data_IF_686493721168
#
_entry.id   IF_686493721168
#
_cell.length_a   1.000
_cell.length_b   1.000
_cell.length_c   1.000
_cell.angle_alpha   90.00
_cell.angle_beta   90.00
_cell.angle_gamma   90.00
#
_symmetry.space_group_name_H-M   'P 1'
#
loop_
_entity.id
_entity.type
_entity.pdbx_description
1 polymer ?
#
# COMPACT_ATOMS: atom_id res chain seq x y z
N UNK A 1 -13.51 11.57 -6.14
CA UNK A 1 -13.75 11.01 -5.74
C UNK A 1 -13.80 9.75 -7.33
N UNK A 2 -13.18 8.21 -6.29
CA UNK A 2 -12.90 7.12 -6.56
C UNK A 2 -14.47 6.40 -6.72
N UNK A 3 -15.12 6.10 -7.88
CA UNK A 3 -16.64 5.82 -7.44
C UNK A 3 -16.60 4.45 -8.82
N UNK A 4 -16.78 3.60 -8.26
CA UNK A 4 -16.89 2.39 -9.74
C UNK A 4 -18.35 1.46 -9.41
N UNK A 5 -18.74 0.28 -10.25
CA UNK A 5 -19.47 -0.37 -10.27
C UNK A 5 -19.32 -1.38 -11.21
N UNK A 6 -19.32 -2.68 -10.84
CA UNK A 6 -19.33 -3.58 -11.47
C UNK A 6 -20.77 -4.41 -11.16
N UNK A 7 -20.85 -5.63 -11.16
CA UNK A 7 -21.85 -6.84 -11.27
C UNK A 7 -21.07 -7.66 -9.52
N UNK A 8 -19.92 -7.49 -8.81
CA UNK A 8 -19.49 -8.26 -7.93
C UNK A 8 -19.67 -6.80 -6.61
N UNK A 9 -19.60 -5.44 -7.23
CA UNK A 9 -19.56 -4.67 -6.08
C UNK A 9 -19.65 -2.98 -6.42
N UNK A 10 -20.39 -2.55 -5.56
CA UNK A 10 -20.01 -0.78 -5.83
C UNK A 10 -18.52 -0.33 -4.62
N UNK A 11 -17.79 0.34 -5.26
CA UNK A 11 -16.59 0.90 -4.85
C UNK A 11 -17.25 2.56 -4.54
N UNK A 12 -16.84 3.30 -3.43
CA UNK A 12 -17.20 4.77 -2.98
C UNK A 12 -16.12 5.50 -2.51
N UNK A 13 -15.12 5.84 -3.27
CA UNK A 13 -13.70 6.40 -2.07
C UNK A 13 -14.15 8.11 -2.77
N UNK A 14 -13.96 8.73 -1.79
CA UNK A 14 -13.81 10.37 -1.82
C UNK A 14 -15.37 10.56 -2.10
N UNK A 15 -16.20 10.17 -1.88
CA UNK A 15 -17.74 10.22 -2.56
C UNK A 15 -18.45 11.24 -1.38
N UNK A 16 -17.79 11.51 -0.43
CA UNK A 16 -18.61 12.21 0.72
C UNK A 16 -17.61 13.94 0.85
N UNK A 17 -18.36 15.00 1.08
CA UNK A 17 -18.00 16.23 1.22
C UNK A 17 -16.81 16.50 2.60
N UNK A 18 -15.41 15.97 2.52
CA UNK A 18 -14.73 16.91 3.92
C UNK A 18 -14.62 18.06 4.02
N UNK A 19 -14.77 18.79 4.59
CA UNK A 19 -14.38 19.68 5.32
C UNK A 19 -13.11 20.14 5.79
N UNK A 20 -12.32 21.00 4.81
CA UNK A 20 -10.85 21.56 4.70
C UNK A 20 -10.61 22.77 5.45
N UNK A 21 -10.04 22.72 6.48
CA UNK A 21 -9.54 24.25 7.32
C UNK A 21 -8.61 24.58 6.58
N UNK A 22 -8.67 26.16 7.23
CA UNK A 22 -7.46 27.19 6.43
C UNK A 22 -6.16 26.56 7.07
N UNK A 23 -5.43 26.55 5.74
CA UNK A 23 -4.20 25.76 6.02
C UNK A 23 -3.88 24.18 5.58
N UNK A 24 -4.86 23.77 4.68
CA UNK A 24 -4.52 22.90 3.89
C UNK A 24 -5.63 22.89 2.62
N UNK A 25 -5.11 22.42 1.46
CA UNK A 25 -5.26 22.30 0.37
C UNK A 25 -6.35 20.89 -0.22
N UNK A 26 -7.80 21.28 -0.29
CA UNK A 26 -8.01 20.79 -1.76
C UNK A 26 -7.97 21.30 -2.93
N UNK A 27 -7.35 21.16 -4.11
CA UNK A 27 -7.48 21.12 -5.37
C UNK A 27 -8.36 20.42 -5.47
N UNK A 28 -9.54 20.76 -5.82
CA UNK A 28 -10.85 19.47 -6.38
C UNK A 28 -10.67 19.41 -8.17
N UNK A 29 -9.70 20.10 -8.77
CA UNK A 29 -8.76 19.79 -9.80
C UNK A 29 -7.87 19.43 -10.21
N UNK A 30 -6.68 18.98 -9.24
CA UNK A 30 -6.06 17.92 -8.73
C UNK A 30 -5.29 17.01 -10.14
N UNK A 31 -5.08 17.67 -10.80
CA UNK A 31 -4.05 16.94 -11.98
C UNK A 31 -2.68 16.26 -11.45
N UNK A 32 -2.25 15.34 -11.71
CA UNK A 32 -1.05 14.89 -11.00
C UNK A 32 -1.31 13.11 -10.57
N UNK A 33 -0.04 12.38 -9.93
CA UNK A 33 -0.59 11.01 -9.42
C UNK A 33 -0.35 10.73 -7.63
N UNK A 34 -1.17 10.02 -6.59
CA UNK A 34 -1.27 10.31 -5.27
C UNK A 34 -2.34 10.11 -4.87
N UNK A 35 -2.59 10.53 -3.84
CA UNK A 35 -4.04 10.39 -3.16
C UNK A 35 -4.11 12.31 -3.29
N UNK A 36 -5.92 12.08 -3.50
CA UNK A 36 -6.47 13.44 -4.13
C UNK A 36 -6.61 14.58 -3.20
N UNK A 37 -5.74 14.49 -2.03
CA UNK A 37 -6.04 15.62 -0.83
C UNK A 37 -5.21 15.00 0.47
N UNK A 38 -4.88 16.12 1.12
CA UNK A 38 -4.55 15.75 2.13
C UNK A 38 -5.55 15.93 3.69
N UNK A 39 -6.72 15.24 4.09
CA UNK A 39 -7.61 15.50 4.34
C UNK A 39 -7.24 15.14 5.96
N UNK A 40 -7.56 16.31 6.87
CA UNK A 40 -7.25 16.26 8.10
C UNK A 40 -7.72 14.96 9.12
N UNK A 41 -7.15 14.29 10.02
CA UNK A 41 -7.74 13.07 10.40
C UNK A 41 -9.24 13.42 11.15
N UNK A 42 -9.95 12.96 11.55
CA UNK A 42 -11.36 13.14 12.05
C UNK A 42 -12.41 12.75 12.43
N UNK A 43 -13.13 12.91 13.43
CA UNK A 43 -14.40 11.41 14.16
C UNK A 43 -15.29 11.62 12.80
N UNK A 44 -15.59 10.25 12.29
CA UNK A 44 -16.69 10.20 11.41
C UNK A 44 -17.69 9.37 11.62
N UNK A 45 -18.84 9.42 11.36
CA UNK A 45 -20.09 9.09 11.34
C UNK A 45 -21.13 8.60 10.30
N UNK A 46 -21.52 7.88 9.68
CA UNK A 46 -21.87 7.77 8.55
C UNK A 46 -23.18 6.73 8.94
N UNK A 47 -24.48 6.97 8.74
CA UNK A 47 -25.87 5.93 7.89
C UNK A 47 -25.72 6.30 7.16
N UNK A 48 -25.61 4.72 6.55
CA UNK A 48 -25.44 4.02 5.13
C UNK A 48 -27.05 3.13 4.72
N UNK A 49 -27.94 3.46 4.06
CA UNK A 49 -29.40 2.87 3.95
C UNK A 49 -28.80 2.55 2.25
N UNK A 50 -28.28 1.07 2.74
CA UNK A 50 -28.50 -0.28 1.46
C UNK A 50 -29.72 -0.74 1.31
N UNK A 51 -30.06 -0.64 0.08
CA UNK A 51 -31.14 -2.18 -0.21
C UNK A 51 -31.11 -2.68 -1.24
N UNK A 52 -30.86 -4.20 -0.41
CA UNK A 52 -30.32 -5.51 -1.18
C UNK A 52 -30.86 -5.72 -2.34
N UNK A 53 -30.55 -6.65 -3.02
CA UNK A 53 -31.14 -7.24 -4.12
C UNK A 53 -32.15 -7.25 -4.02
N UNK A 54 -33.33 -6.64 -5.58
CA UNK A 54 -34.47 -6.78 -5.94
C UNK A 54 -34.56 -8.01 -5.94
N UNK A 55 -34.22 -9.47 -6.31
CA UNK A 55 -33.94 -10.66 -6.65
C UNK A 55 -33.22 -11.63 -5.40
N UNK A 56 -33.69 -12.51 -4.76
CA UNK A 56 -32.45 -13.03 -3.80
C UNK A 56 -32.19 -13.17 -2.47
N UNK A 57 -32.01 -14.21 -1.74
CA UNK A 57 -31.21 -13.87 -0.44
C UNK A 57 -29.88 -13.98 0.17
N UNK A 58 -29.70 -13.07 -1.00
CA UNK A 58 -28.15 -12.62 -1.11
C UNK A 58 -27.70 -11.60 0.15
N UNK A 59 -26.78 -11.87 1.05
CA UNK A 59 -26.22 -11.09 2.18
C UNK A 59 -25.54 -10.10 1.44
N UNK A 60 -25.62 -8.79 1.59
CA UNK A 60 -24.89 -7.60 0.68
C UNK A 60 -24.22 -7.07 2.15
N UNK A 61 -22.69 -6.59 1.74
CA UNK A 61 -22.14 -6.56 3.45
C UNK A 61 -21.44 -5.02 3.01
N UNK A 62 -21.48 -4.16 3.88
CA UNK A 62 -20.90 -2.89 3.45
C UNK A 62 -19.64 -2.48 4.48
N UNK A 63 -18.64 -2.38 3.91
CA UNK A 63 -17.23 -2.52 4.75
C UNK A 63 -16.59 -1.20 4.31
N UNK A 64 -16.36 -0.60 5.40
CA UNK A 64 -15.54 1.02 5.68
C UNK A 64 -14.53 0.78 6.27
N UNK A 65 -13.76 2.26 6.52
CA UNK A 65 -12.94 2.32 7.09
C UNK A 65 -13.05 2.59 8.90
N UNK A 66 -14.82 2.52 9.10
CA UNK A 66 -15.15 2.84 10.08
C UNK A 66 -14.99 1.01 11.17
N UNK A 67 -15.82 0.80 12.24
CA UNK A 67 -16.56 0.04 12.85
C UNK A 67 -17.74 0.15 12.77
N UNK A 68 -18.25 -1.04 12.86
CA UNK A 68 -20.34 -1.24 13.26
C UNK A 68 -20.50 -0.82 14.52
N UNK A 69 -21.08 0.71 14.40
CA UNK A 69 -22.22 0.87 15.36
C UNK A 69 -23.51 0.43 15.82
N UNK A 70 -23.68 0.35 14.30
CA UNK A 70 -25.36 -0.10 14.76
C UNK A 70 -25.90 -0.93 13.39
N UNK A 71 -26.91 -1.64 13.60
CA UNK A 71 -27.70 -2.19 11.87
C UNK A 71 -29.02 -2.27 12.49
N UNK A 72 -29.90 -1.71 11.39
CA UNK A 72 -31.26 -1.85 11.31
C UNK A 72 -31.83 -2.40 10.09
N UNK A 73 -32.54 -3.79 10.03
CA UNK A 73 -32.56 -4.16 9.08
C UNK A 73 -34.37 -4.12 9.09
N UNK A 74 -35.27 -3.72 7.89
CA UNK A 74 -36.28 -2.90 7.44
C UNK A 74 -37.12 -4.41 7.15
N UNK A 75 -38.65 -4.38 7.36
CA UNK A 75 -39.17 -5.52 6.76
C UNK A 75 -39.69 -5.38 5.26
N UNK A 76 -39.08 -5.06 4.51
CA UNK A 76 -39.05 -4.48 3.35
C UNK A 76 -37.98 -5.35 2.33
N UNK A 77 -36.78 -6.01 3.23
CA UNK A 77 -35.71 -5.83 3.34
C UNK A 77 -34.61 -4.58 3.08
N UNK A 78 -34.73 -3.53 2.99
CA UNK A 78 -33.79 -2.05 3.23
C UNK A 78 -32.88 -2.82 5.07
N UNK A 79 -31.78 -2.67 4.36
CA UNK A 79 -31.02 -2.57 5.50
C UNK A 79 -30.10 -1.10 5.72
N UNK A 80 -30.15 -0.39 7.01
CA UNK A 80 -29.31 0.81 7.19
C UNK A 80 -27.83 0.01 8.32
N UNK A 81 -26.70 0.56 7.56
CA UNK A 81 -25.64 0.01 9.01
C UNK A 81 -25.39 1.53 9.39
N UNK A 82 -24.61 1.93 10.82
CA UNK A 82 -24.02 2.91 11.10
C UNK A 82 -23.11 2.57 11.56
N UNK A 83 -21.72 3.31 10.54
CA UNK A 83 -20.00 2.80 10.79
C UNK A 83 -19.75 4.44 11.20
N UNK A 84 -18.21 3.93 12.16
CA UNK A 84 -17.77 5.22 12.50
C UNK A 84 -16.43 4.55 13.27
N UNK A 85 -15.58 6.01 13.04
CA UNK A 85 -14.31 5.79 13.56
C UNK A 85 -13.49 7.05 13.67
N UNK A 86 -12.58 6.93 14.59
CA UNK A 86 -12.01 8.16 15.13
C UNK A 86 -10.38 8.27 14.44
N UNK A 87 -9.99 9.61 13.78
CA UNK A 87 -8.93 9.58 13.50
C UNK A 87 -8.78 8.76 11.82
N UNK A 88 -9.91 9.31 11.67
CA UNK A 88 -10.30 9.44 10.21
C UNK A 88 -9.79 10.23 8.93
N UNK A 89 -8.89 10.10 7.81
CA UNK A 89 -9.61 11.10 7.16
C UNK A 89 -10.12 10.81 5.71
N UNK A 90 -10.34 9.90 5.60
CA UNK A 90 -11.90 9.64 4.96
C UNK A 90 -12.58 8.35 5.18
N UNK A 91 -13.92 8.25 5.29
CA UNK A 91 -14.95 7.05 4.92
C UNK A 91 -14.98 6.29 3.32
N UNK A 92 -13.95 5.27 2.83
CA UNK A 92 -14.24 4.49 1.56
C UNK A 92 -15.42 3.59 1.60
N UNK A 93 -16.42 3.70 1.18
CA UNK A 93 -17.56 2.45 1.23
C UNK A 93 -17.65 1.19 0.43
N UNK A 94 -17.76 0.50 0.43
CA UNK A 94 -17.47 -1.00 -0.22
C UNK A 94 -19.04 -1.55 -0.11
N UNK A 95 -19.46 -1.92 -0.88
CA UNK A 95 -20.95 -2.64 -1.34
C UNK A 95 -20.69 -4.07 -1.74
N UNK A 96 -20.53 -4.99 -0.88
CA UNK A 96 -20.13 -6.66 -1.77
C UNK A 96 -21.28 -7.91 -1.46
N UNK A 97 -21.92 -7.93 -2.31
CA UNK A 97 -23.26 -8.95 -2.53
C UNK A 97 -22.44 -10.49 -2.38
N UNK A 98 -23.18 -11.25 -1.94
CA UNK A 98 -22.61 -12.43 -1.55
C UNK A 98 -21.13 -12.73 -0.83
N UNK A 99 -20.86 -11.32 -0.12
CA UNK A 99 -19.36 -11.16 -0.14
C UNK A 99 -18.69 -12.69 0.77
N UNK A 100 -17.56 -13.02 0.67
CA UNK A 100 -16.67 -13.75 1.75
C UNK A 100 -16.11 -13.27 2.87
N UNK A 101 -15.92 -13.43 4.01
CA UNK A 101 -14.86 -12.59 5.20
C UNK A 101 -14.22 -13.29 5.70
N UNK A 102 -12.78 -13.79 5.72
CA UNK A 102 -12.32 -14.19 6.81
C UNK A 102 -11.36 -13.17 7.77
N UNK A 103 -11.38 -13.62 8.61
CA UNK A 103 -11.28 -13.01 10.31
C UNK A 103 -9.95 -13.68 10.97
N UNK A 104 -9.26 -12.58 11.52
CA UNK A 104 -8.21 -13.20 12.12
C UNK A 104 -7.58 -11.76 13.42
N UNK A 105 -7.26 -12.44 14.12
CA UNK A 105 -6.97 -11.21 15.80
C UNK A 105 -5.41 -11.89 15.78
N UNK A 106 -4.60 -10.30 15.76
CA UNK A 106 -3.20 -10.16 15.95
C UNK A 106 -3.11 -10.87 17.24
N UNK A 107 -1.95 -10.85 17.34
CA UNK A 107 -1.16 -10.81 18.93
C UNK A 107 -1.11 -9.86 19.76
N UNK A 108 -1.30 -8.45 18.89
CA UNK A 108 -1.74 -7.09 20.17
C UNK A 108 -3.57 -6.81 20.30
N UNK A 109 -3.98 -7.44 19.61
CA UNK A 109 -5.64 -7.59 19.50
C UNK A 109 -6.30 -7.02 18.61
N UNK A 110 -5.39 -6.49 17.30
CA UNK A 110 -5.81 -5.82 16.29
C UNK A 110 -6.86 -6.90 15.52
N UNK A 111 -8.16 -7.00 14.91
CA UNK A 111 -9.14 -7.71 14.59
C UNK A 111 -8.89 -7.26 12.39
N UNK A 112 -8.40 -8.22 11.51
CA UNK A 112 -7.82 -8.30 10.69
C UNK A 112 -9.18 -9.10 9.80
N UNK A 113 -9.83 -8.08 8.74
CA UNK A 113 -11.14 -9.02 8.14
C UNK A 113 -10.61 -9.01 6.59
N UNK A 114 -10.17 -9.90 5.93
CA UNK A 114 -10.35 -10.20 4.71
C UNK A 114 -12.03 -9.81 4.37
N UNK A 115 -12.28 -9.33 2.99
CA UNK A 115 -13.46 -9.39 2.72
C UNK A 115 -13.51 -9.99 0.49
N UNK A 116 -13.98 -10.53 0.31
CA UNK A 116 -13.60 -10.64 -1.49
C UNK A 116 -15.44 -11.23 -2.03
N UNK A 117 -15.36 -11.14 -3.01
CA UNK A 117 -16.54 -11.98 -3.87
C UNK A 117 -16.17 -13.16 -3.42
N UNK A 118 -17.52 -13.79 -3.79
CA UNK A 118 -17.41 -15.56 -3.55
C UNK A 118 -16.63 -16.15 -4.66
N UNK A 119 -15.81 -17.14 -4.50
CA UNK A 119 -15.03 -17.87 -4.78
C UNK A 119 -13.94 -17.49 -5.42
N UNK A 120 -13.69 -15.85 -5.06
CA UNK A 120 -11.86 -15.87 -4.64
C UNK A 120 -11.13 -16.43 -3.78
N UNK A 121 -10.12 -16.77 -4.57
CA UNK A 121 -8.79 -17.51 -4.41
C UNK A 121 -8.22 -16.59 -3.16
N UNK A 122 -7.48 -17.19 -2.34
CA UNK A 122 -5.86 -16.58 -1.67
C UNK A 122 -6.48 -16.26 -0.39
N UNK A 123 -7.91 -15.75 0.27
CA UNK A 123 -8.14 -15.14 1.09
C UNK A 123 -7.38 -15.43 2.18
N UNK A 124 -7.37 -16.98 2.91
CA UNK A 124 -6.92 -17.31 3.82
C UNK A 124 -5.09 -16.73 3.74
N UNK A 125 -4.66 -16.40 2.64
CA UNK A 125 -3.19 -16.39 2.43
C UNK A 125 -3.38 -14.96 2.69
N UNK A 126 -3.90 -14.30 1.93
CA UNK A 126 -4.04 -12.63 2.04
C UNK A 126 -4.06 -12.51 3.61
N UNK A 127 -4.84 -12.75 4.31
CA UNK A 127 -5.41 -12.76 6.09
C UNK A 127 -4.03 -12.85 6.58
N UNK A 128 -3.14 -14.50 6.38
CA UNK A 128 -1.78 -14.59 6.57
C UNK A 128 -0.88 -13.34 7.16
N UNK A 129 -0.77 -12.90 5.50
CA UNK A 129 0.14 -11.50 4.97
C UNK A 129 -0.56 -10.53 5.73
N UNK A 130 -1.52 -10.34 5.34
CA UNK A 130 -2.09 -8.84 6.51
C UNK A 130 -1.82 -8.90 8.21
N UNK A 131 -2.03 -9.95 8.84
CA UNK A 131 -2.04 -10.40 10.37
C UNK A 131 -0.45 -10.25 10.55
N UNK A 132 0.61 -10.78 9.64
CA UNK A 132 2.06 -10.72 9.97
C UNK A 132 2.67 -9.56 9.61
N UNK A 133 2.19 -8.61 8.62
CA UNK A 133 2.25 -6.96 8.44
C UNK A 133 2.16 -5.67 9.44
N UNK A 134 0.73 -6.65 10.10
CA UNK A 134 0.10 -5.49 11.12
C UNK A 134 1.28 -5.91 12.33
N UNK A 135 1.14 -7.09 12.57
CA UNK A 135 1.87 -7.18 14.10
C UNK A 135 3.81 -6.49 14.14
N UNK A 136 4.35 -7.06 12.81
CA UNK A 136 5.34 -6.82 12.24
C UNK A 136 5.62 -5.24 12.90
N UNK A 137 4.63 -4.45 11.77
CA UNK A 137 5.02 -2.81 11.70
C UNK A 137 4.54 -2.12 13.21
N UNK A 138 3.79 -2.76 13.90
CA UNK A 138 3.28 -2.80 15.65
C UNK A 138 4.58 -2.70 15.87
N UNK A 139 5.23 -3.68 16.11
CA UNK A 139 6.13 -3.64 16.80
C UNK A 139 7.19 -2.69 16.47
N UNK A 140 7.60 -2.43 15.06
CA UNK A 140 8.67 -1.79 14.42
C UNK A 140 8.14 -0.58 14.42
N UNK A 141 7.46 0.20 14.15
CA UNK A 141 6.76 1.55 14.15
C UNK A 141 5.83 2.13 15.10
N UNK A 142 5.95 0.90 16.02
CA UNK A 142 4.47 1.92 17.39
C UNK A 142 3.25 0.88 17.05
N UNK A 143 2.15 1.05 18.21
CA UNK A 143 1.36 0.67 18.39
C UNK A 143 0.43 1.20 16.83
N UNK A 144 -0.72 -0.02 16.34
CA UNK A 144 -1.34 -0.19 15.30
C UNK A 144 -2.76 1.11 16.06
N UNK A 145 -3.06 1.73 15.37
CA UNK A 145 -3.75 3.21 15.72
C UNK A 145 -5.10 2.78 16.11
N UNK A 146 -5.65 1.63 15.09
CA UNK A 146 -7.47 1.26 15.52
C UNK A 146 -6.97 -0.02 15.46
N UNK A 147 -8.50 -0.72 16.03
CA UNK A 147 -8.88 -1.39 16.67
C UNK A 147 -9.06 -2.96 15.71
N UNK A 148 -9.09 -2.43 14.52
CA UNK A 148 -9.83 -3.25 13.09
C UNK A 148 -9.05 -2.74 11.92
N UNK A 149 -8.82 -3.68 10.99
CA UNK A 149 -8.40 -3.38 9.84
C UNK A 149 -9.06 -4.04 8.50
N UNK A 150 -9.79 -3.54 7.54
CA UNK A 150 -9.97 -4.25 6.30
C UNK A 150 -9.68 -4.23 5.16
N UNK A 151 -9.51 -5.47 4.71
CA UNK A 151 -8.40 -5.87 3.18
C UNK A 151 -9.41 -6.38 2.34
N UNK A 152 -9.89 -5.31 1.53
CA UNK A 152 -10.59 -5.88 -0.03
C UNK A 152 -10.01 -5.96 -1.10
N UNK A 153 -10.69 -7.23 -1.70
CA UNK A 153 -10.71 -7.51 -3.25
C UNK A 153 -11.57 -6.27 -4.02
N UNK A 154 -10.89 -5.59 -4.64
CA UNK A 154 -11.32 -5.16 -5.48
C UNK A 154 -11.27 -4.76 -6.81
N UNK A 155 -12.14 -4.38 -8.33
CA UNK A 155 -11.50 -4.20 -9.12
C UNK A 155 -11.00 -2.93 -9.74
N UNK A 156 -9.93 -2.45 -9.05
CA UNK A 156 -9.06 -1.53 -9.40
C UNK A 156 -8.54 -1.45 -11.09
N UNK A 157 -8.20 0.21 -11.44
CA UNK A 157 -7.77 -0.02 -12.72
C UNK A 157 -6.04 -1.12 -13.05
N UNK A 158 -5.69 -1.34 -13.80
CA UNK A 158 -4.69 -2.34 -14.28
C UNK A 158 -3.54 -1.94 -14.20
N UNK A 159 -3.14 -0.40 -13.46
CA UNK A 159 -2.11 0.42 -13.30
C UNK A 159 -2.05 0.45 -11.92
N UNK A 160 -3.31 0.67 -11.09
CA UNK A 160 -2.80 0.83 -9.38
C UNK A 160 -2.85 -1.17 -8.91
N UNK A 161 -1.99 -1.02 -8.19
CA UNK A 161 -1.76 -2.55 -7.17
C UNK A 161 -2.97 -2.89 -6.08
N UNK A 162 -2.98 -1.78 -5.11
CA UNK A 162 -3.68 -1.23 -4.02
C UNK A 162 -4.21 0.13 -3.76
N UNK A 163 -4.84 0.34 -2.67
CA UNK A 163 -5.07 1.54 -2.68
C UNK A 163 -5.74 1.65 -1.12
N UNK A 164 -4.92 2.83 -0.01
CA UNK A 164 -5.07 3.03 0.96
C UNK A 164 -5.92 3.45 1.63
N UNK A 165 -6.39 3.46 2.64
CA UNK A 165 -7.41 3.82 3.15
C UNK A 165 -7.39 3.82 4.73
N UNK A 166 -7.67 5.10 5.82
CA UNK A 166 -7.62 4.85 7.03
C UNK A 166 -8.07 3.89 8.02
N UNK A 167 -7.30 2.49 8.08
CA UNK A 167 -8.21 1.22 8.70
C UNK A 167 -8.81 0.09 7.67
N UNK A 168 -8.57 0.86 6.42
CA UNK A 168 -9.06 -0.55 5.56
C UNK A 168 -7.80 -0.14 3.81
N UNK A 169 -7.84 -1.47 3.35
CA UNK A 169 -6.96 -1.02 1.81
C UNK A 169 -7.86 -1.83 0.60
N UNK A 170 -7.83 -1.87 -0.45
CA UNK A 170 -7.99 -2.29 -1.45
C UNK A 170 -7.37 -3.01 -2.19
N UNK A 171 -7.30 -4.40 -2.47
CA UNK A 171 -6.14 -4.60 -3.56
C UNK A 171 -6.67 -5.05 -5.10
N UNK A 172 -6.12 -4.57 -5.65
CA UNK A 172 -6.68 -4.97 -7.24
C UNK A 172 -6.96 -6.57 -7.24
N UNK A 173 -8.05 -7.12 -8.00
CA UNK A 173 -8.36 -8.18 -7.85
C UNK A 173 -7.80 -9.42 -8.46
N UNK A 174 -6.88 -9.17 -9.40
CA UNK A 174 -5.40 -10.38 -9.79
C UNK A 174 -4.53 -10.37 -9.04
N UNK A 175 -3.96 -9.23 -8.48
CA UNK A 175 -2.92 -9.51 -7.16
C UNK A 175 -3.52 -10.16 -5.96
N UNK A 176 -4.82 -9.77 -5.92
CA UNK A 176 -5.29 -10.17 -4.54
C UNK A 176 -5.15 -12.14 -4.99
N UNK A 177 -5.35 -12.40 -5.84
CA UNK A 177 -5.83 -13.54 -5.88
C UNK A 177 -4.48 -14.80 -6.77
N UNK A 178 -3.48 -13.61 -6.16
CA UNK A 178 -1.99 -13.87 -6.64
C UNK A 178 -1.35 -14.47 -8.02
N UNK A 179 -1.84 -13.21 -8.80
CA UNK A 179 -2.07 -12.74 -10.07
C UNK A 179 -1.25 -11.95 -10.49
N UNK A 180 -0.97 -11.82 -11.83
CA UNK A 180 -0.49 -10.43 -12.33
C UNK A 180 -1.00 -9.46 -13.28
N UNK A 181 -1.10 -8.18 -12.63
CA UNK A 181 -2.61 -7.24 -12.97
C UNK A 181 -2.28 -7.44 -14.52
N UNK A 182 -3.59 -7.35 -15.09
CA UNK A 182 -3.77 -7.37 -17.03
C UNK A 182 -3.72 -8.46 -17.87
N UNK A 183 -2.95 -9.45 -17.29
CA UNK A 183 -2.92 -10.77 -17.32
C UNK A 183 -4.26 -12.03 -17.30
N UNK A 184 -5.09 -11.37 -16.22
CA UNK A 184 -5.75 -12.18 -15.67
C UNK A 184 -7.35 -12.59 -16.71
N UNK A 185 -7.02 -11.54 -17.47
CA UNK A 185 -8.24 -12.19 -18.70
C UNK A 185 -7.78 -13.44 -19.99
N UNK A 186 -6.36 -13.55 -19.88
CA UNK A 186 -5.61 -14.78 -20.99
C UNK A 186 -5.74 -16.06 -20.37
N UNK A 187 -6.95 -16.34 -20.25
CA UNK A 187 -7.31 -17.25 -19.92
C UNK A 187 -6.20 -18.50 -19.28
N UNK A 188 -6.39 -19.16 -18.08
CA UNK A 188 -5.89 -20.49 -17.65
C UNK A 188 -4.41 -20.20 -17.60
N UNK A 189 -3.55 -20.08 -16.27
CA UNK A 189 -2.20 -20.30 -16.92
C UNK A 189 -1.81 -21.64 -16.65
N UNK A 190 -2.89 -22.44 -16.66
CA UNK A 190 -2.64 -24.11 -16.54
C UNK A 190 -2.32 -23.87 -18.27
N UNK A 191 -2.71 -23.52 -19.35
CA UNK A 191 -2.64 -23.94 -20.52
C UNK A 191 -1.17 -23.97 -21.01
N UNK A 192 -0.48 -22.91 -20.01
CA UNK A 192 0.53 -22.65 -20.77
C UNK A 192 1.70 -23.68 -19.60
N UNK A 193 1.45 -24.46 -18.74
CA UNK A 193 2.00 -25.48 -17.58
C UNK A 193 3.09 -25.12 -16.95
N UNK A 194 2.86 -23.47 -16.49
CA UNK A 194 4.02 -23.13 -15.42
C UNK A 194 3.85 -23.13 -14.51
N UNK A 195 2.84 -23.47 -13.92
CA UNK A 195 2.18 -24.20 -12.73
C UNK A 195 3.11 -25.13 -12.06
N UNK A 196 3.69 -26.23 -12.75
CA UNK A 196 4.84 -27.48 -12.58
C UNK A 196 5.89 -27.62 -12.57
N UNK A 197 6.21 -26.31 -12.84
CA UNK A 197 8.05 -25.70 -13.14
C UNK A 197 8.71 -26.04 -11.79
N UNK A 198 9.01 -26.70 -11.23
CA UNK A 198 9.97 -27.42 -10.36
C UNK A 198 11.61 -26.91 -10.97
N UNK A 199 12.08 -25.39 -9.90
CA UNK A 199 13.26 -25.20 -10.85
C UNK A 199 14.07 -26.29 -10.16
N UNK A 200 14.50 -27.38 -10.06
CA UNK A 200 15.58 -28.04 -9.75
C UNK A 200 15.20 -28.59 -10.87
N UNK A 201 14.30 -28.95 -11.82
CA UNK A 201 14.62 -29.56 -12.80
C UNK A 201 15.48 -29.04 -14.26
N UNK A 202 14.83 -27.89 -14.18
CA UNK A 202 15.76 -26.38 -15.45
C UNK A 202 17.68 -26.84 -14.70
N UNK A 203 17.97 -26.81 -13.45
CA UNK A 203 19.49 -26.67 -13.53
C UNK A 203 20.36 -28.08 -14.01
N UNK A 204 19.24 -29.03 -14.21
CA UNK A 204 19.64 -30.14 -14.73
C UNK A 204 19.72 -30.43 -16.49
N UNK A 205 19.22 -29.33 -16.99
CA UNK A 205 19.37 -29.05 -18.27
C UNK A 205 20.37 -27.91 -18.58
N UNK A 206 20.95 -27.21 -17.55
CA UNK A 206 22.02 -26.25 -17.72
C UNK A 206 21.69 -24.80 -18.61
N UNK A 207 20.00 -25.00 -18.15
CA UNK A 207 19.36 -23.46 -18.65
C UNK A 207 18.58 -22.47 -17.61
N UNK A 208 19.58 -22.64 -16.49
CA UNK A 208 19.09 -21.94 -15.52
C UNK A 208 19.81 -20.38 -15.27
N UNK A 209 21.18 -20.54 -16.08
CA UNK A 209 21.95 -19.16 -15.78
C UNK A 209 21.29 -18.23 -17.38
N UNK A 210 20.33 -18.86 -18.49
CA UNK A 210 19.78 -18.05 -19.15
C UNK A 210 18.44 -17.42 -18.51
N UNK A 211 17.52 -18.44 -17.95
CA UNK A 211 16.39 -17.86 -17.31
C UNK A 211 16.61 -16.64 -16.07
N UNK A 212 17.83 -16.49 -15.41
CA UNK A 212 18.34 -16.34 -14.52
C UNK A 212 18.82 -14.23 -15.01
N UNK A 213 19.30 -14.99 -16.43
CA UNK A 213 20.23 -14.10 -17.51
C UNK A 213 18.95 -12.73 -18.03
N UNK A 214 17.44 -13.60 -18.20
CA UNK A 214 16.45 -13.21 -18.71
C UNK A 214 15.00 -12.80 -17.45
N UNK A 215 15.67 -12.79 -16.12
CA UNK A 215 14.61 -12.80 -15.22
C UNK A 215 13.24 -13.31 -14.98
N UNK A 216 13.66 -14.86 -15.61
CA UNK A 216 12.16 -15.60 -16.06
C UNK A 216 12.62 -16.63 -15.11
N UNK A 217 13.38 -16.97 -14.27
CA UNK A 217 13.59 -17.77 -13.23
C UNK A 217 12.77 -17.76 -11.79
N UNK A 218 12.42 -16.24 -11.97
CA UNK A 218 11.82 -15.09 -10.68
C UNK A 218 10.09 -15.51 -11.06
N UNK A 219 9.61 -15.83 -11.59
CA UNK A 219 8.09 -15.68 -12.07
C UNK A 219 7.12 -16.30 -10.76
N UNK A 220 7.73 -17.36 -10.28
CA UNK A 220 6.68 -18.02 -9.06
C UNK A 220 7.19 -17.40 -8.16
N UNK A 221 8.17 -17.14 -7.66
CA UNK A 221 8.73 -16.18 -6.63
C UNK A 221 8.11 -14.69 -6.62
N UNK A 222 8.08 -14.07 -7.58
CA UNK A 222 7.63 -12.62 -8.57
C UNK A 222 5.98 -12.55 -7.60
N UNK A 223 5.49 -13.78 -8.04
CA UNK A 223 3.81 -13.70 -7.59
C UNK A 223 3.22 -13.82 -6.35
N UNK A 224 3.97 -14.90 -5.49
CA UNK A 224 3.87 -14.40 -3.96
C UNK A 224 4.34 -13.14 -3.22
N UNK A 225 5.36 -13.29 -3.55
CA UNK A 225 5.96 -12.28 -3.19
C UNK A 225 5.52 -10.76 -3.23
N UNK A 226 4.94 -10.78 -4.76
CA UNK A 226 4.53 -9.29 -4.88
C UNK A 226 2.93 -9.25 -4.25
N UNK A 227 2.47 -10.53 -4.02
CA UNK A 227 1.12 -10.38 -3.32
C UNK A 227 1.28 -9.85 -2.13
N UNK A 228 2.35 -10.69 -1.42
CA UNK A 228 2.85 -10.48 0.10
C UNK A 228 3.54 -9.10 0.18
N UNK A 229 4.44 -8.46 -0.90
CA UNK A 229 4.81 -7.04 -0.82
C UNK A 229 3.58 -6.31 -0.96
N UNK A 230 2.90 -6.16 -1.44
CA UNK A 230 1.72 -5.30 -1.74
C UNK A 230 0.87 -5.50 -0.36
N UNK A 231 0.36 -6.23 0.02
CA UNK A 231 -0.08 -6.60 1.41
C UNK A 231 0.81 -5.71 2.46
N UNK A 232 1.93 -5.60 2.58
CA UNK A 232 2.74 -5.04 3.47
C UNK A 232 2.96 -3.72 2.91
N UNK A 233 2.94 -3.45 2.06
CA UNK A 233 2.76 -1.86 1.57
C UNK A 233 1.77 -1.29 1.97
N UNK A 234 0.50 -1.83 1.30
CA UNK A 234 -0.57 -1.15 1.97
C UNK A 234 -0.81 -1.05 3.45
N UNK A 235 -0.44 -1.93 4.01
CA UNK A 235 -0.43 -2.01 5.61
C UNK A 235 0.77 -0.86 5.98
N UNK A 236 2.03 -0.05 5.44
CA UNK A 236 2.41 0.58 5.65
C UNK A 236 1.73 1.69 5.89
N UNK A 237 0.85 2.10 4.83
CA UNK A 237 0.34 3.32 4.59
C UNK A 237 -0.91 3.81 5.61
N UNK A 238 -1.03 2.37 7.10
CA UNK A 238 -1.47 2.73 7.96
C UNK A 238 -0.61 3.48 9.14
N UNK A 239 0.76 3.69 8.81
CA UNK A 239 1.07 4.66 9.85
C UNK A 239 1.69 6.23 9.03
N UNK A 240 2.19 5.60 7.59
CA UNK A 240 2.18 7.17 6.89
C UNK A 240 1.11 7.22 5.89
N UNK A 241 0.96 8.26 5.48
CA UNK A 241 -0.52 9.10 5.02
C UNK A 241 -1.94 8.86 6.29
N UNK A 242 -1.97 7.74 6.91
CA UNK A 242 -3.36 7.18 7.77
C UNK A 242 -3.17 8.12 9.32
N UNK A 243 -1.91 7.62 9.83
CA UNK A 243 -1.61 7.64 10.86
C UNK A 243 -1.31 9.42 11.09
N UNK A 244 -0.11 9.50 9.93
CA UNK A 244 0.44 10.68 10.02
C UNK A 244 0.43 10.92 8.27
N UNK A 245 -0.36 12.12 8.58
CA UNK A 245 -1.02 12.94 7.27
C UNK A 245 0.30 13.54 6.56
N UNK A 246 0.15 13.20 4.94
CA UNK A 246 1.16 14.09 4.21
C UNK A 246 0.50 14.86 3.05
N UNK A 247 1.18 15.48 2.30
CA UNK A 247 0.42 16.06 1.22
C UNK A 247 1.00 15.36 -0.11
N UNK A 248 0.63 14.22 -0.03
CA UNK A 248 1.05 13.56 -1.40
C UNK A 248 1.47 13.68 -2.90
N UNK A 249 0.43 14.80 -3.21
CA UNK A 249 0.77 15.58 -4.20
C UNK A 249 1.37 16.55 -4.63
N UNK A 250 1.43 17.64 -3.18
CA UNK A 250 3.25 18.46 -3.54
C UNK A 250 4.44 17.47 -3.08
N UNK A 251 4.25 16.74 -1.79
CA UNK A 251 5.68 15.96 -1.86
C UNK A 251 5.14 14.73 -1.32
N UNK A 252 5.49 13.76 -2.77
CA UNK A 252 5.04 12.52 -2.58
C UNK A 252 6.16 11.12 -2.17
N UNK A 253 7.15 12.39 -1.24
CA UNK A 253 8.46 11.28 -0.54
C UNK A 253 8.20 10.49 0.82
N UNK A 254 6.99 10.91 1.17
CA UNK A 254 6.85 11.01 2.67
C UNK A 254 5.92 9.79 2.75
N UNK A 255 4.91 9.27 1.76
CA UNK A 255 3.76 8.16 2.05
C UNK A 255 4.15 6.84 1.13
N UNK A 256 4.60 7.25 -0.39
CA UNK A 256 5.00 5.86 -0.75
C UNK A 256 5.93 5.34 -0.26
N UNK A 257 7.39 6.15 -0.41
CA UNK A 257 8.81 6.09 0.48
C UNK A 257 8.88 4.75 1.37
N UNK A 258 8.06 5.43 2.35
CA UNK A 258 8.07 5.03 3.68
C UNK A 258 7.29 3.64 3.57
N UNK A 259 5.87 4.04 2.78
CA UNK A 259 5.18 2.32 2.45
C UNK A 259 6.25 1.26 1.93
N UNK A 260 6.88 1.34 1.26
CA UNK A 260 7.91 0.88 0.09
C UNK A 260 8.77 -0.04 1.41
N UNK A 261 9.55 1.35 2.69
CA UNK A 261 10.12 1.24 3.75
C UNK A 261 10.01 0.10 4.63
N UNK A 262 8.52 0.59 4.91
CA UNK A 262 7.59 -0.72 5.71
C UNK A 262 7.46 -1.90 5.42
N UNK A 263 7.02 -2.28 3.87
CA UNK A 263 7.26 -2.92 3.22
C UNK A 263 8.68 -4.02 3.17
N UNK A 264 9.79 -3.27 2.61
CA UNK A 264 11.18 -4.06 3.21
C UNK A 264 11.43 -4.84 4.22
N UNK A 265 10.57 -4.06 5.69
CA UNK A 265 11.32 -4.43 7.34
C UNK A 265 10.31 -5.54 7.46
N UNK A 266 9.27 -5.95 6.86
CA UNK A 266 7.82 -7.18 6.86
C UNK A 266 8.96 -8.10 6.11
N UNK A 267 8.95 -7.87 4.61
CA UNK A 267 9.88 -9.17 4.03
C UNK A 267 10.82 -9.59 4.74
N UNK A 268 11.42 -8.58 5.10
CA UNK A 268 13.10 -9.15 5.66
C UNK A 268 12.74 -10.30 7.05
N UNK A 269 11.71 -9.94 8.09
CA UNK A 269 11.63 -10.63 8.56
C UNK A 269 10.24 -12.29 8.51
N UNK A 270 9.52 -11.99 7.67
CA UNK A 270 8.68 -13.11 6.73
C UNK A 270 9.40 -14.17 6.05
N UNK A 271 10.21 -13.46 5.38
CA UNK A 271 10.87 -13.97 4.42
C UNK A 271 12.76 -14.13 4.18
N UNK A 272 13.13 -14.93 5.64
CA UNK A 272 14.61 -15.17 6.00
C UNK A 272 15.35 -15.23 4.67
N UNK A 273 14.64 -15.76 3.64
CA UNK A 273 16.10 -16.63 2.87
C UNK A 273 16.36 -15.26 1.58
N UNK A 274 15.00 -14.84 1.64
CA UNK A 274 15.11 -13.98 -0.23
C UNK A 274 14.66 -12.55 0.29
N UNK A 275 14.16 -11.96 1.60
CA UNK A 275 13.75 -11.28 2.17
C UNK A 275 14.60 -9.55 1.15
N UNK A 276 15.30 -9.68 1.56
CA UNK A 276 16.19 -8.78 1.00
C UNK A 276 16.26 -8.80 -0.81
N UNK A 277 16.52 -9.28 -1.37
CA UNK A 277 16.29 -9.34 -2.50
C UNK A 277 15.03 -9.42 -2.95
N UNK A 278 13.91 -9.34 -2.81
CA UNK A 278 12.82 -9.30 -2.60
C UNK A 278 12.35 -7.23 -2.56
N UNK A 279 13.35 -6.76 -1.26
CA UNK A 279 12.97 -5.28 -0.57
C UNK A 279 13.89 -4.93 -2.16
N UNK A 280 15.16 -5.12 -2.69
CA UNK A 280 15.69 -4.65 -3.68
C UNK A 280 14.71 -4.63 -4.89
N UNK A 281 14.41 -5.65 -5.53
CA UNK A 281 13.61 -5.95 -6.60
C UNK A 281 12.02 -5.22 -6.37
N UNK A 282 11.92 -4.76 -5.82
CA UNK A 282 10.57 -3.91 -5.59
C UNK A 282 10.90 -2.53 -5.25
N UNK A 283 12.46 -2.19 -5.38
CA UNK A 283 13.05 -0.62 -4.96
C UNK A 283 14.16 -0.01 -6.15
N UNK A 284 15.19 -0.43 -5.69
CA UNK A 284 16.37 -0.24 -6.31
C UNK A 284 16.21 -0.86 -7.96
N UNK A 285 15.96 -2.18 -7.91
CA UNK A 285 15.74 -2.67 -9.19
C UNK A 285 15.13 -2.23 -10.11
N UNK A 286 13.85 -2.19 -9.36
CA UNK A 286 12.53 -1.20 -10.39
C UNK A 286 12.91 -0.26 -11.10
N UNK A 287 13.61 1.01 -10.45
CA UNK A 287 14.11 2.17 -10.75
C UNK A 287 15.32 1.59 -12.12
N UNK A 288 15.98 0.98 -12.00
CA UNK A 288 16.84 -0.03 -12.81
C UNK A 288 16.56 -0.45 -13.74
N UNK A 289 15.39 -0.85 -13.60
CA UNK A 289 15.01 -1.86 -14.77
C UNK A 289 14.30 -0.27 -16.14
N UNK A 290 13.23 0.08 -15.39
CA UNK A 290 13.00 1.17 -15.78
C UNK A 290 13.41 2.38 -16.77
N UNK A 291 14.90 2.83 -16.12
CA UNK A 291 15.63 3.84 -16.39
C UNK A 291 16.43 2.96 -17.38
N UNK A 292 16.60 1.83 -17.60
CA UNK A 292 17.50 1.08 -18.54
C UNK A 292 16.88 0.57 -19.73
N UNK A 293 16.11 -0.54 -19.18
CA UNK A 293 15.07 -1.35 -20.10
C UNK A 293 14.17 -0.06 -20.97
N UNK A 294 13.51 0.65 -20.27
CA UNK A 294 11.83 1.72 -20.79
C UNK A 294 12.67 3.20 -20.95
N UNK A 295 14.02 3.43 -20.61
CA UNK A 295 13.87 4.87 -21.10
C UNK A 295 13.54 5.76 -20.27
N UNK A 296 13.12 5.20 -19.12
CA UNK A 296 12.43 6.53 -18.06
C UNK A 296 13.88 6.85 -17.77
N UNK A 297 12.87 8.61 -17.25
CA UNK A 297 14.17 9.64 -16.85
C UNK A 297 14.45 9.61 -15.60
N UNK A 298 15.26 10.29 -14.73
CA UNK A 298 15.84 10.20 -13.41
C UNK A 298 15.14 11.67 -13.40
N UNK A 299 14.79 11.86 -12.32
CA UNK A 299 14.10 13.23 -11.65
C UNK A 299 14.58 13.50 -10.20
N UNK A 300 14.18 14.55 -9.82
CA UNK A 300 13.66 14.74 -8.44
C UNK A 300 12.47 14.23 -7.76
N UNK A 301 12.75 13.56 -6.43
CA UNK A 301 11.51 12.81 -6.08
C UNK A 301 11.01 13.46 -5.38
N UNK A 302 10.97 14.83 -4.51
CA UNK A 302 10.07 16.07 -3.49
C UNK A 302 10.38 17.01 -4.90
N UNK A 303 8.76 16.69 -5.45
CA UNK A 303 8.32 17.74 -6.75
C UNK A 303 7.02 17.34 -6.63
N UNK A 304 6.22 18.22 -7.33
CA UNK A 304 4.64 17.87 -7.15
C UNK A 304 4.27 16.82 -8.13
N UNK A 305 3.95 16.08 -7.96
CA UNK A 305 3.08 14.86 -8.74
C UNK A 305 2.69 15.00 -10.02
N UNK A 306 2.24 16.03 -10.47
CA UNK A 306 1.96 16.69 -11.40
C UNK A 306 3.10 17.07 -13.21
N UNK A 307 4.19 17.24 -11.72
CA UNK A 307 5.69 17.44 -12.74
C UNK A 307 6.30 16.81 -13.36
N UNK A 308 6.36 15.13 -13.03
CA UNK A 308 6.55 14.22 -13.60
C UNK A 308 5.83 14.28 -15.19
N UNK A 309 6.76 13.65 -15.99
CA UNK A 309 6.85 13.84 -17.57
C UNK A 309 5.53 12.21 -17.26
N UNK A 310 5.34 11.11 -17.12
CA UNK A 310 4.42 10.15 -16.95
C UNK A 310 4.43 9.30 -15.58
N UNK A 311 3.37 8.71 -15.38
CA UNK A 311 3.22 7.60 -14.33
C UNK A 311 4.10 6.31 -13.83
N UNK A 312 5.05 6.20 -14.84
CA UNK A 312 6.11 5.62 -15.55
C UNK A 312 7.57 6.08 -14.61
N UNK A 313 7.57 7.30 -14.64
CA UNK A 313 8.49 8.45 -14.25
C UNK A 313 8.14 8.74 -12.74
N UNK A 314 6.93 8.92 -12.08
CA UNK A 314 6.58 8.65 -10.64
C UNK A 314 7.30 7.25 -10.29
N UNK A 315 6.38 6.40 -11.10
CA UNK A 315 6.70 5.08 -10.34
C UNK A 315 7.95 4.51 -10.57
N UNK A 316 9.10 4.83 -11.31
CA UNK A 316 10.62 4.85 -11.23
C UNK A 316 11.05 5.78 -10.03
N UNK A 317 10.32 7.16 -9.72
CA UNK A 317 11.11 8.28 -9.04
C UNK A 317 10.85 7.59 -7.65
N UNK A 318 9.24 7.65 -7.16
CA UNK A 318 9.17 7.65 -6.11
C UNK A 318 8.92 6.48 -5.35
N UNK A 319 8.41 5.46 -6.40
CA UNK A 319 8.59 3.78 -5.45
C UNK A 319 9.97 3.20 -5.51
N UNK A 320 10.84 3.29 -6.47
CA UNK A 320 11.63 2.54 -6.96
C UNK A 320 13.46 3.30 -6.43
N UNK A 321 13.07 4.98 -6.54
CA UNK A 321 14.28 5.68 -5.65
C UNK A 321 14.35 6.26 -4.60
N UNK A 322 13.60 6.37 -4.18
CA UNK A 322 13.28 7.44 -3.10
C UNK A 322 13.12 6.52 -1.72
N UNK A 323 12.75 5.62 -1.79
CA UNK A 323 13.08 4.37 -0.92
C UNK A 323 14.34 3.99 -0.46
N UNK A 324 15.24 4.39 -1.05
CA UNK A 324 16.45 4.60 -0.88
C UNK A 324 17.25 5.27 -0.35
N UNK A 325 16.85 6.18 0.59
CA UNK A 325 17.07 7.26 1.46
C UNK A 325 16.88 6.35 2.30
N UNK A 326 15.81 5.56 3.18
CA UNK A 326 15.86 5.19 4.35
C UNK A 326 16.85 3.85 4.14
N UNK A 327 17.31 2.83 3.38
CA UNK A 327 18.22 2.22 2.97
C UNK A 327 19.93 2.94 3.47
N UNK A 328 20.25 4.08 2.83
CA UNK A 328 20.93 4.69 3.23
C UNK A 328 21.29 5.39 4.91
N UNK A 329 19.77 5.80 5.30
CA UNK A 329 20.49 6.08 6.47
C UNK A 329 20.45 4.67 7.59
N UNK A 330 19.75 3.52 6.85
CA UNK A 330 20.08 2.22 7.54
C UNK A 330 21.67 1.95 7.45
N UNK A 331 22.37 1.69 6.24
CA UNK A 331 23.49 1.70 6.47
C UNK A 331 24.85 2.76 6.97
N UNK A 332 23.96 4.27 7.23
CA UNK A 332 24.89 4.87 7.77
C UNK A 332 24.59 4.56 9.34
N UNK A 333 23.52 4.81 9.86
CA UNK A 333 23.50 4.83 11.00
C UNK A 333 22.92 3.64 11.69
N UNK A 334 22.49 2.70 11.55
CA UNK A 334 21.84 1.64 11.73
C UNK A 334 20.65 0.90 11.95
N UNK A 335 20.31 0.11 11.06
CA UNK A 335 18.70 -0.62 10.92
C UNK A 335 17.54 -0.01 12.20
N UNK A 336 18.50 -0.24 13.44
CA UNK A 336 17.75 -0.43 14.35
C UNK A 336 17.52 0.97 15.20
N UNK A 337 18.16 1.43 14.76
CA UNK A 337 18.56 3.66 15.52
C UNK A 337 17.39 4.29 14.59
N UNK A 338 17.62 3.88 13.16
CA UNK A 338 16.71 3.81 12.16
C UNK A 338 15.52 4.01 12.31
N UNK A 339 14.71 2.41 12.57
CA UNK A 339 13.52 2.60 13.13
C UNK A 339 13.09 2.93 14.47
N UNK A 340 13.66 3.66 15.24
CA UNK A 340 13.12 3.95 16.25
C UNK A 340 13.76 5.26 16.44
N UNK A 341 13.90 5.92 15.58
CA UNK A 341 13.94 7.36 14.90
C UNK A 341 12.76 7.54 14.62
N UNK A 342 12.37 6.37 13.79
CA UNK A 342 10.82 6.62 13.03
C UNK A 342 9.81 6.21 13.83
N UNK A 343 9.71 5.29 15.13
CA UNK A 343 9.06 5.13 15.82
C UNK A 343 8.44 6.42 16.53
N UNK A 344 9.82 7.09 17.24
CA UNK A 344 9.28 7.99 18.04
C UNK A 344 9.07 9.49 16.84
N UNK A 345 8.85 9.53 15.61
CA UNK A 345 8.67 10.29 15.30
C UNK A 345 7.11 10.24 15.08
N UNK A 346 6.20 8.97 15.05
CA UNK A 346 5.03 8.40 14.83
C UNK A 346 4.60 8.79 16.08
N UNK A 347 4.82 8.39 17.49
CA UNK A 347 4.41 8.66 18.31
C UNK A 347 3.98 10.21 18.63
N UNK A 348 4.80 11.27 18.21
CA UNK A 348 4.87 12.28 18.29
C UNK A 348 3.82 13.27 17.55
N UNK A 349 3.97 12.69 16.45
CA UNK A 349 2.53 13.43 15.36
C UNK A 349 1.54 12.66 14.86
N UNK A 350 1.38 11.54 15.65
CA UNK A 350 -0.26 10.78 15.31
C UNK A 350 -1.27 11.71 15.35
N UNK A 351 -2.08 11.27 14.04
CA UNK A 351 -3.39 12.58 13.41
C UNK A 351 -3.03 13.42 13.43
N UNK A 352 -1.34 14.05 13.32
CA UNK A 352 -1.09 15.15 12.55
C UNK A 352 -1.18 15.48 10.90
N UNK A 353 -0.78 16.36 10.32
CA UNK A 353 -0.58 16.57 8.76
C UNK A 353 0.68 17.05 9.31
N UNK A 354 1.80 16.77 8.51
CA UNK A 354 3.13 17.10 8.64
C UNK A 354 3.98 17.47 7.12
N UNK A 355 5.09 18.00 7.27
CA UNK A 355 5.98 18.04 6.00
C UNK A 355 6.77 17.56 5.81
N UNK A 356 7.50 17.43 4.29
CA UNK A 356 8.72 16.64 4.44
C UNK A 356 10.07 17.14 5.32
N UNK A 357 10.05 18.80 5.80
CA UNK A 357 10.87 19.19 6.18
C UNK A 357 10.49 18.79 8.05
N UNK A 358 9.45 18.51 8.43
CA UNK A 358 9.47 18.08 9.80
C UNK A 358 10.08 16.43 10.12
N UNK A 359 9.90 15.42 9.01
CA UNK A 359 10.24 14.24 9.39
C UNK A 359 11.94 14.43 9.20
N UNK A 360 12.24 15.20 7.94
CA UNK A 360 14.05 15.36 8.05
C UNK A 360 14.38 15.71 9.07
N UNK A 361 13.78 17.40 9.40
CA UNK A 361 14.27 17.31 10.82
C UNK A 361 13.98 16.64 12.16
N UNK A 362 13.12 16.05 12.26
CA UNK A 362 13.00 15.03 13.39
C UNK A 362 13.83 13.79 13.32
N UNK A 363 14.44 13.32 12.08
CA UNK A 363 15.25 11.96 11.58
C UNK A 363 16.19 12.72 12.35
N UNK A 364 16.47 13.95 11.82
CA UNK A 364 18.37 14.55 12.14
C UNK A 364 18.35 14.65 13.75
N UNK A 365 17.46 15.74 14.96
CA UNK A 365 17.45 14.83 16.07
C UNK A 365 17.30 13.73 16.40
N UNK A 366 16.35 12.49 16.21
CA UNK A 366 16.64 11.53 16.78
C UNK A 366 18.11 10.70 16.62
N UNK A 367 18.71 11.33 15.46
CA UNK A 367 19.91 9.85 14.92
C UNK A 367 21.19 10.49 15.58
N UNK A 368 21.01 12.02 15.86
CA UNK A 368 21.99 13.04 16.77
C UNK A 368 22.69 13.80 15.52
N UNK A 369 22.31 13.61 14.32
CA UNK A 369 23.45 13.85 13.02
C UNK A 369 22.79 14.87 11.94
N UNK A 370 22.10 15.85 12.19
CA UNK A 370 21.11 16.58 11.27
C UNK A 370 21.25 17.02 10.05
N UNK A 371 23.14 17.26 10.14
CA UNK A 371 23.92 17.34 8.64
C UNK A 371 23.96 16.33 7.48
N UNK A 372 23.77 15.18 8.55
CA UNK A 372 23.85 14.10 7.64
C UNK A 372 23.33 13.27 7.42
N UNK A 373 21.97 13.31 7.79
CA UNK A 373 20.46 13.34 7.48
C UNK A 373 20.06 14.50 6.21
N UNK A 374 20.60 15.72 6.55
CA UNK A 374 20.71 16.47 5.50
C UNK A 374 21.08 16.42 4.20
N UNK A 375 22.18 15.63 4.72
CA UNK A 375 23.31 15.51 3.35
C UNK A 375 22.53 14.19 1.91
N UNK A 376 22.25 13.15 3.02
CA UNK A 376 21.37 11.77 2.69
C UNK A 376 19.74 12.40 1.49
N UNK A 377 19.31 12.75 2.56
CA UNK A 377 17.85 13.75 1.92
C UNK A 377 18.03 14.52 0.67
N UNK A 378 18.91 15.92 0.85
CA UNK A 378 19.25 16.35 -0.58
C UNK A 378 19.37 15.38 -1.71
N UNK A 379 20.40 14.12 -1.41
CA UNK A 379 21.26 13.10 -2.44
C UNK A 379 19.88 12.07 -2.93
N UNK A 380 19.02 11.75 -2.42
CA UNK A 380 17.79 10.71 -2.38
C UNK A 380 16.40 11.63 -3.24
N UNK A 381 15.97 12.97 -2.63
CA UNK A 381 14.71 13.51 -3.08
C UNK A 381 15.03 14.55 -3.36
N UNK A 382 15.87 15.29 -3.78
CA UNK A 382 15.94 16.65 -3.99
C UNK A 382 16.96 16.65 -5.62
N UNK A 383 18.16 15.62 -5.09
CA UNK A 383 19.14 15.41 -6.06
C UNK A 383 18.56 14.41 -7.64
N UNK A 384 19.52 14.71 -8.57
CA UNK A 384 18.94 13.82 -10.07
C UNK A 384 20.42 12.56 -10.26
N UNK A 385 20.72 12.30 -9.37
CA UNK A 385 21.61 11.05 -8.76
C UNK A 385 21.46 9.82 -8.30
N UNK A 386 19.80 9.46 -9.19
CA UNK A 386 19.29 7.63 -9.24
C UNK A 386 20.08 7.08 -9.83
N UNK A 387 20.29 7.53 -11.10
CA UNK A 387 21.36 6.72 -11.86
C UNK A 387 22.90 6.42 -11.95
N UNK A 388 23.39 7.21 -11.14
CA UNK A 388 24.61 6.99 -10.61
C UNK A 388 24.87 6.31 -9.31
N UNK A 389 23.90 6.46 -8.29
CA UNK A 389 23.82 5.75 -7.48
C UNK A 389 23.12 4.30 -6.81
N UNK A 390 22.19 4.09 -8.08
CA UNK A 390 21.91 2.20 -8.23
C UNK A 390 22.29 1.54 -9.30
N UNK A 391 23.18 2.33 -10.29
CA UNK A 391 23.62 1.84 -11.64
C UNK A 391 22.93 1.67 -12.20
N UNK A 392 22.77 2.35 -13.53
CA UNK A 392 22.30 1.81 -14.88
C UNK A 392 22.86 1.04 -15.67
#
# INVERSE_FOLDING_TARGET
>A
GLLARSDEMLTLGHWFPVWIPDGFDAEPSLDGYGDISNYPAATIVAELAVTGPRTGNEATEVVTSGIRLDSIEADDGSRSVIEGGVGLRDLPVMVVPDAEQRTATTDNGIEVVVTAPPGTEDTDVVLGYAVDAVEILSERLGDYPWSHIDVVAAPLASSVGGMEWPGMFWIESTIFAGGLPGLGDAGDLDDLGLDQLDTSQLDDLGLGDVFDDLGLGDIGLTMESTQEWVIAHEVGHMWWYSLIGTDSITTPVIDEPLAQHSACLVVRVTRKADGEAVCDAQTSATFGQMTSMLGVADAVADQRTDEFDSSLQYGAVVYGKAPNLYRALEEEYGTGDVTEALAEFVDRHAFEQITADDLRTSLGESLGDPAGVDALWQRWFEEVNGAEDLGG
#
